data_IF_014838915026
#
_entry.id   IF_014838915026
#
_cell.length_a   1.000
_cell.length_b   1.000
_cell.length_c   1.000
_cell.angle_alpha   90.00
_cell.angle_beta   90.00
_cell.angle_gamma   90.00
#
_symmetry.space_group_name_H-M   'P 1'
#
loop_
_entity.id
_entity.type
_entity.pdbx_description
1 polymer ?
#
# COMPACT_ATOMS: atom_id res chain seq x y z
N UNK A 1 19.42 -24.72 7.48
CA UNK A 1 18.67 -23.59 6.70
C UNK A 1 18.69 -22.33 6.69
N UNK A 2 19.91 -21.25 6.94
CA UNK A 2 20.20 -20.22 6.66
C UNK A 2 19.04 -19.59 6.15
N UNK A 3 18.25 -18.82 6.69
CA UNK A 3 17.24 -17.51 6.08
C UNK A 3 17.99 -16.45 6.26
N UNK A 4 17.84 -15.75 4.71
CA UNK A 4 18.36 -15.04 4.06
C UNK A 4 18.01 -13.68 4.63
N UNK A 5 18.86 -12.78 4.76
CA UNK A 5 18.84 -11.44 6.38
C UNK A 5 17.30 -10.55 4.90
N UNK A 6 17.01 -11.35 3.73
CA UNK A 6 16.13 -10.83 2.67
C UNK A 6 14.86 -11.48 3.01
N UNK A 7 14.43 -12.07 3.81
CA UNK A 7 13.51 -12.86 4.47
C UNK A 7 12.92 -12.75 5.09
N UNK A 8 13.49 -12.01 6.33
CA UNK A 8 13.55 -10.80 7.41
C UNK A 8 12.36 -10.04 7.14
N UNK A 9 12.22 -8.97 5.76
CA UNK A 9 11.41 -8.41 5.83
C UNK A 9 9.95 -9.03 5.24
N UNK A 10 10.11 -10.17 4.73
CA UNK A 10 8.70 -10.82 4.39
C UNK A 10 7.99 -11.39 5.38
N UNK A 11 8.41 -11.58 6.64
CA UNK A 11 8.32 -12.26 8.08
C UNK A 11 6.98 -11.07 8.86
N UNK A 12 7.26 -9.59 8.15
CA UNK A 12 5.99 -8.98 9.43
C UNK A 12 4.73 -8.97 8.97
N UNK A 13 4.72 -8.68 7.30
CA UNK A 13 2.94 -9.03 6.61
C UNK A 13 3.42 -9.99 5.51
N UNK A 14 2.47 -11.25 5.82
CA UNK A 14 2.40 -12.08 4.66
C UNK A 14 1.65 -10.99 3.59
N UNK A 15 1.96 -11.09 1.91
CA UNK A 15 0.91 -10.66 1.37
C UNK A 15 -0.32 -11.03 1.07
N UNK A 16 -0.50 -12.34 1.44
CA UNK A 16 -1.81 -12.51 1.73
C UNK A 16 -2.29 -12.97 3.44
N UNK A 17 -3.48 -13.02 3.92
CA UNK A 17 -4.04 -13.67 5.22
C UNK A 17 -3.80 -15.09 5.04
N UNK A 18 -3.32 -15.81 5.73
CA UNK A 18 -3.68 -17.21 6.19
C UNK A 18 -2.41 -18.20 5.63
N UNK A 19 -1.93 -18.42 4.74
CA UNK A 19 -1.20 -19.24 4.14
C UNK A 19 0.50 -18.83 3.69
N UNK A 20 1.38 -19.41 4.40
CA UNK A 20 2.30 -19.60 3.34
C UNK A 20 2.68 -20.15 2.09
N UNK A 21 2.18 -19.18 1.23
CA UNK A 21 1.91 -19.49 -0.50
C UNK A 21 3.69 -19.83 -0.59
N UNK A 22 4.69 -20.53 -1.68
CA UNK A 22 5.65 -20.19 -1.89
C UNK A 22 5.61 -19.65 -3.41
N UNK A 23 5.91 -18.09 -4.27
CA UNK A 23 5.47 -17.37 -5.15
C UNK A 23 6.31 -17.22 -5.98
N UNK A 24 6.39 -17.81 -7.25
CA UNK A 24 7.22 -17.53 -8.04
C UNK A 24 7.19 -15.83 -8.91
N UNK A 25 6.09 -15.01 -8.45
CA UNK A 25 5.95 -13.50 -8.44
C UNK A 25 5.89 -12.88 -7.31
N UNK A 26 6.63 -12.23 -7.39
CA UNK A 26 7.04 -11.17 -6.14
C UNK A 26 5.76 -9.80 -6.08
N UNK A 27 4.95 -9.40 -5.66
CA UNK A 27 3.97 -8.29 -5.02
C UNK A 27 5.07 -7.27 -4.61
N UNK A 28 4.50 -5.97 -5.28
CA UNK A 28 5.36 -5.02 -5.17
C UNK A 28 5.34 -4.45 -3.82
N UNK A 29 4.17 -4.79 -3.11
CA UNK A 29 3.55 -4.46 -1.52
C UNK A 29 3.11 -5.84 -0.72
N UNK A 30 3.67 -5.79 0.37
CA UNK A 30 3.13 -6.57 1.64
C UNK A 30 1.85 -5.93 1.95
N UNK A 31 0.93 -6.43 2.68
CA UNK A 31 0.23 -5.76 3.32
C UNK A 31 0.97 -5.15 5.00
N UNK A 32 0.28 -3.74 4.85
CA UNK A 32 0.50 -2.52 6.02
C UNK A 32 1.55 -1.47 5.10
N UNK A 33 2.37 -1.58 4.00
CA UNK A 33 3.32 -0.88 2.96
C UNK A 33 2.45 -0.29 1.89
N UNK A 34 3.33 1.04 1.77
CA UNK A 34 2.65 1.73 0.47
C UNK A 34 3.45 1.05 -1.03
N UNK A 35 2.85 1.35 -2.13
CA UNK A 35 3.44 1.18 -3.32
C UNK A 35 3.25 2.12 -4.11
N UNK A 36 3.62 2.20 -5.25
CA UNK A 36 3.10 3.15 -6.47
C UNK A 36 3.05 2.15 -7.50
N UNK A 37 1.50 1.98 -7.95
CA UNK A 37 0.98 1.13 -8.36
C UNK A 37 -0.06 1.70 -9.45
N UNK A 38 0.09 1.24 -11.26
CA UNK A 38 -0.57 1.57 -11.89
C UNK A 38 -1.99 1.14 -12.23
N UNK A 39 -3.09 1.67 -12.45
CA UNK A 39 -4.26 1.21 -13.04
C UNK A 39 -4.57 0.72 -14.39
N UNK A 40 -4.66 -1.02 -13.99
CA UNK A 40 -4.91 -1.60 -15.08
C UNK A 40 -6.34 -1.49 -15.59
N UNK A 41 -7.31 -1.59 -14.71
CA UNK A 41 -8.76 -1.57 -14.92
C UNK A 41 -9.59 -0.91 -14.06
N UNK A 42 -10.54 -0.25 -14.54
CA UNK A 42 -11.60 0.11 -13.45
C UNK A 42 -12.79 0.14 -14.06
N UNK A 43 -13.96 -0.94 -12.90
CA UNK A 43 -15.04 -0.76 -12.71
C UNK A 43 -16.32 0.70 -11.77
N UNK A 44 -17.31 0.37 -12.08
CA UNK A 44 -18.42 1.57 -11.66
C UNK A 44 -18.21 1.94 -10.14
N UNK A 45 -17.65 0.26 -9.17
CA UNK A 45 -17.35 0.81 -7.74
C UNK A 45 -15.55 0.81 -7.54
N UNK A 46 -14.96 0.13 -8.40
CA UNK A 46 -13.83 -0.20 -8.07
C UNK A 46 -12.30 0.15 -9.16
N UNK A 47 -11.18 0.04 -8.58
CA UNK A 47 -10.11 -0.06 -10.21
C UNK A 47 -9.33 -0.94 -9.92
N UNK A 48 -8.72 -1.47 -10.38
CA UNK A 48 -8.08 -2.69 -10.16
C UNK A 48 -5.98 -2.25 -10.49
N UNK A 49 -5.14 -2.35 -9.70
CA UNK A 49 -3.64 -2.17 -9.80
C UNK A 49 -2.52 -3.13 -10.25
N UNK A 50 -2.21 -2.84 -11.03
CA UNK A 50 -0.76 -3.83 -10.68
C UNK A 50 0.06 -4.23 -10.01
N UNK A 51 -0.30 -4.70 -8.89
CA UNK A 51 0.44 -5.15 -7.76
C UNK A 51 1.63 -6.08 -8.02
N UNK A 52 1.74 -6.76 -9.41
CA UNK A 52 3.20 -7.20 -9.81
C UNK A 52 2.61 -9.53 -9.19
N UNK A 53 1.52 -9.30 -9.08
CA UNK A 53 0.90 -10.54 -8.59
C UNK A 53 0.43 -11.03 -9.58
N UNK A 54 -0.48 -12.29 -9.86
CA UNK A 54 -1.29 -13.38 -10.57
C UNK A 54 -2.38 -12.26 -10.50
N UNK A 55 -3.30 -11.61 -9.42
CA UNK A 55 -3.94 -10.60 -9.48
C UNK A 55 -4.04 -9.34 -9.35
N UNK A 56 -4.49 -8.30 -9.58
CA UNK A 56 -4.49 -7.25 -9.38
C UNK A 56 -5.17 -6.37 -8.17
N UNK A 57 -4.43 -5.70 -7.68
CA UNK A 57 -5.02 -5.17 -6.12
C UNK A 57 -6.52 -4.11 -6.47
N UNK A 58 -7.04 -4.79 -5.76
CA UNK A 58 -8.76 -3.83 -5.35
C UNK A 58 -8.63 -2.66 -4.54
N UNK A 59 -8.60 -1.81 -5.66
CA UNK A 59 -9.06 -0.31 -4.80
C UNK A 59 -10.37 -0.02 -4.80
N UNK A 60 -11.30 -0.44 -3.58
CA UNK A 60 -13.21 -0.21 -3.42
C UNK A 60 -12.95 2.05 -3.81
N UNK A 61 -14.32 2.26 -4.44
CA UNK A 61 -14.46 3.80 -4.63
C UNK A 61 -14.31 4.26 -3.46
N UNK A 62 -14.87 3.75 -2.76
CA UNK A 62 -15.14 4.29 -1.10
C UNK A 62 -13.41 4.36 -0.31
N UNK A 63 -12.55 3.84 -0.80
CA UNK A 63 -11.03 4.24 -0.48
C UNK A 63 -10.19 4.75 -1.89
N UNK A 64 -10.98 5.43 -2.31
CA UNK A 64 -9.99 6.40 -3.53
C UNK A 64 -10.55 7.77 -2.87
N UNK A 65 -9.23 8.49 -2.95
CA UNK A 65 -9.73 9.88 -2.58
C UNK A 65 -9.80 10.87 -3.94
N UNK A 66 -9.95 10.33 -5.16
CA UNK A 66 -10.11 11.07 -6.33
C UNK A 66 -10.73 9.57 -7.24
N UNK A 67 -11.68 9.68 -8.14
CA UNK A 67 -11.62 8.45 -9.17
C UNK A 67 -10.31 8.19 -9.84
N UNK A 68 -10.23 6.99 -9.80
CA UNK A 68 -8.70 6.22 -10.29
C UNK A 68 -9.07 6.44 -11.85
N UNK A 69 -7.70 6.43 -12.63
CA UNK A 69 -7.64 6.53 -14.08
C UNK A 69 -7.54 5.28 -14.48
N UNK A 70 -7.85 4.13 -15.99
CA UNK A 70 -6.85 3.90 -16.24
C UNK A 70 -5.19 3.88 -17.12
N UNK A 71 -4.34 3.47 -17.07
CA UNK A 71 -2.98 3.97 -16.91
C UNK A 71 -2.04 4.83 -16.38
N UNK A 72 -3.10 5.70 -15.74
CA UNK A 72 -2.43 6.49 -14.42
C UNK A 72 -2.00 5.51 -13.06
N UNK A 73 -1.14 5.87 -12.33
CA UNK A 73 0.03 5.56 -11.46
C UNK A 73 -0.31 6.02 -10.05
N UNK A 74 -0.52 5.80 -8.38
CA UNK A 74 -1.08 6.11 -7.86
C UNK A 74 -0.24 5.94 -6.36
N UNK A 75 -0.11 6.44 -5.38
CA UNK A 75 0.21 5.79 -4.09
C UNK A 75 -1.03 5.15 -3.26
N UNK A 76 -0.78 3.77 -3.38
CA UNK A 76 -1.81 3.53 -2.24
C UNK A 76 -1.10 2.42 -1.28
N UNK A 77 -1.82 2.17 0.27
CA UNK A 77 -1.62 1.35 0.84
C UNK A 77 -2.30 0.26 0.56
N UNK A 78 -1.54 -0.80 0.68
CA UNK A 78 -2.30 -2.28 0.85
C UNK A 78 -2.36 -2.74 2.44
N UNK A 79 -3.57 -3.08 2.18
CA UNK A 79 -4.87 -3.58 3.60
C UNK A 79 -5.37 -4.53 3.21
N UNK A 80 -5.05 -5.03 4.67
CA UNK A 80 -6.07 -6.49 5.14
C UNK A 80 -7.49 -6.30 5.60
N UNK A 81 -8.32 -6.54 5.01
CA UNK A 81 -9.91 -6.89 5.51
C UNK A 81 -9.79 -7.98 6.91
N UNK A 82 -9.46 -7.70 8.06
CA UNK A 82 -9.76 -8.48 9.00
C UNK A 82 -10.83 -9.54 8.99
N UNK A 83 -12.12 -9.21 9.05
CA UNK A 83 -13.67 -9.32 8.71
C UNK A 83 -13.35 -10.60 7.81
N UNK A 84 -13.00 -10.18 6.50
CA UNK A 84 -13.23 -11.42 5.24
C UNK A 84 -11.95 -11.61 4.52
N UNK A 85 -10.50 -11.54 5.28
CA UNK A 85 -9.22 -12.34 5.08
C UNK A 85 -8.97 -11.39 3.49
N UNK A 86 -9.69 -10.57 2.94
CA UNK A 86 -9.10 -9.98 1.49
C UNK A 86 -8.47 -9.35 1.74
N UNK A 87 -7.13 -8.86 0.45
CA UNK A 87 -6.47 -7.77 0.90
C UNK A 87 -6.93 -6.67 -0.30
N UNK A 88 -6.72 -5.40 -0.05
CA UNK A 88 -7.30 -4.16 -0.98
C UNK A 88 -6.22 -3.61 -0.86
N UNK A 89 -6.46 -2.09 -1.18
CA UNK A 89 -5.86 -0.84 -1.24
C UNK A 89 -6.72 0.13 -1.06
N UNK A 90 -6.14 1.19 -0.72
CA UNK A 90 -6.45 2.78 -0.37
C UNK A 90 -5.61 3.42 -0.73
N UNK A 91 -6.67 4.88 -1.46
CA UNK A 91 -5.52 5.75 -1.79
C UNK A 91 -5.78 6.96 -0.32
N UNK A 92 -6.28 6.87 0.63
CA UNK A 92 -6.99 7.83 1.66
C UNK A 92 -5.76 8.30 2.77
N UNK A 93 -4.76 8.40 2.16
CA UNK A 93 -3.74 8.35 3.54
C UNK A 93 -3.75 9.43 4.30
N UNK A 94 -4.23 10.70 3.86
CA UNK A 94 -4.22 11.56 5.05
C UNK A 94 -5.11 11.47 6.07
N UNK A 95 -5.94 10.93 5.88
CA UNK A 95 -6.88 10.27 6.66
C UNK A 95 -6.58 8.97 7.50
N UNK A 96 -5.48 8.72 7.28
CA UNK A 96 -5.51 7.14 7.47
C UNK A 96 -3.96 6.96 8.49
N UNK A 97 -3.23 8.14 8.61
CA UNK A 97 -1.93 8.10 8.85
C UNK A 97 -1.83 9.25 9.91
N UNK A 98 -1.25 8.81 10.62
CA UNK A 98 -0.87 9.38 11.70
C UNK A 98 0.26 10.98 11.49
N UNK A 99 0.44 11.92 11.92
CA UNK A 99 1.13 13.27 11.59
C UNK A 99 2.52 13.13 12.26
N UNK A 100 2.47 12.47 12.92
CA UNK A 100 4.14 12.87 13.74
C UNK A 100 3.79 11.28 14.26
N UNK A 101 5.08 10.60 13.49
CA UNK A 101 5.91 10.03 13.31
C UNK A 101 6.77 9.74 14.62
N UNK A 102 6.76 8.83 15.94
CA UNK A 102 6.99 8.76 16.97
C UNK A 102 8.44 8.00 16.93
N UNK A 103 8.87 7.22 15.53
CA UNK A 103 10.24 7.04 15.87
C UNK A 103 11.14 7.72 14.53
N UNK A 104 10.70 8.65 14.14
CA UNK A 104 12.25 9.26 13.43
C UNK A 104 12.94 10.50 14.02
N UNK A 105 13.86 10.52 13.79
CA UNK A 105 14.62 11.74 14.74
C UNK A 105 15.21 12.75 13.30
N UNK A 106 15.57 14.14 13.97
CA UNK A 106 16.07 15.12 12.72
C UNK A 106 17.25 14.47 12.00
N UNK A 107 17.26 14.95 10.86
CA UNK A 107 18.63 14.62 9.97
C UNK A 107 18.54 13.22 9.76
N UNK A 108 17.36 12.00 10.08
CA UNK A 108 17.30 10.71 9.85
C UNK A 108 17.13 10.51 8.18
N UNK A 109 17.56 9.80 7.72
CA UNK A 109 17.45 9.66 6.15
C UNK A 109 16.58 8.38 5.73
N UNK A 110 15.16 8.51 5.45
CA UNK A 110 14.09 8.27 4.71
C UNK A 110 13.62 8.45 3.43
N UNK A 111 13.65 6.76 2.95
CA UNK A 111 12.60 6.65 1.86
C UNK A 111 11.46 7.34 1.59
N UNK A 112 11.05 8.14 0.49
CA UNK A 112 9.47 9.03 0.53
C UNK A 112 8.73 8.35 -0.59
N UNK A 113 7.58 8.43 -0.74
CA UNK A 113 6.62 8.37 -1.99
C UNK A 113 5.90 9.32 -1.83
N UNK A 114 6.31 10.40 -2.94
CA UNK A 114 5.59 11.58 -3.28
C UNK A 114 3.54 10.92 -4.07
N UNK A 115 2.79 11.42 -3.47
CA UNK A 115 1.36 10.86 -3.74
C UNK A 115 0.39 11.92 -3.88
N UNK A 116 1.18 13.57 -3.66
CA UNK A 116 -0.03 14.72 -3.92
C UNK A 116 1.12 15.58 -4.20
N UNK A 117 1.17 16.93 -4.87
CA UNK A 117 1.24 18.14 -5.01
C UNK A 117 0.09 19.36 -5.06
N UNK A 118 0.64 20.05 -3.82
CA UNK A 118 -0.79 21.40 -3.81
C UNK A 118 0.09 22.47 -4.17
N UNK A 119 -0.76 23.38 -3.73
CA UNK A 119 -0.11 25.02 -4.57
C UNK A 119 1.10 25.40 -3.45
N UNK A 120 0.50 24.85 -1.63
CA UNK A 120 1.12 25.02 -0.73
C UNK A 120 2.94 24.03 -0.65
N UNK A 121 2.54 22.79 -1.14
CA UNK A 121 4.10 22.44 -1.44
C UNK A 121 3.35 20.59 -1.80
N UNK A 122 4.31 19.81 -1.50
CA UNK A 122 4.55 17.98 -1.82
C UNK A 122 4.05 17.58 -0.73
N UNK A 123 3.13 16.38 -0.81
CA UNK A 123 2.82 15.50 -0.10
C UNK A 123 3.28 14.40 -0.01
N UNK A 124 3.75 13.51 0.71
CA UNK A 124 4.69 12.45 0.62
C UNK A 124 4.64 11.46 2.14
N UNK A 125 4.76 10.22 1.74
CA UNK A 125 4.17 9.14 2.64
C UNK A 125 6.02 8.24 2.57
N UNK A 126 6.33 7.72 4.01
CA UNK A 126 6.60 7.00 4.63
C UNK A 126 6.41 5.88 4.85
N UNK A 127 7.34 4.54 4.77
CA UNK A 127 6.65 3.00 4.95
C UNK A 127 6.63 3.11 6.14
N UNK A 128 7.45 3.56 7.10
CA UNK A 128 8.03 3.88 8.89
C UNK A 128 6.44 4.10 9.43
N UNK A 129 5.68 5.16 8.61
CA UNK A 129 4.51 6.25 9.54
C UNK A 129 3.89 4.71 9.73
N UNK A 130 3.21 4.72 11.02
CA UNK A 130 2.15 3.94 11.30
C UNK A 130 0.79 4.69 11.14
N UNK A 131 -0.04 3.80 9.71
CA UNK A 131 -0.58 4.21 9.08
C UNK A 131 -2.20 3.39 9.14
N UNK A 132 -3.21 3.42 9.80
CA UNK A 132 -4.14 2.16 10.20
C UNK A 132 -4.92 2.06 9.05
N UNK A 133 -4.87 0.74 8.47
CA UNK A 133 -5.84 0.79 7.38
C UNK A 133 -7.59 0.96 8.20
N UNK A 134 -8.61 1.55 7.06
CA UNK A 134 -9.78 1.66 7.15
C UNK A 134 -9.93 0.63 7.76
N UNK A 135 -11.25 0.04 8.69
CA UNK A 135 -12.21 -0.59 9.34
C UNK A 135 -13.56 -0.45 8.40
N UNK A 136 -13.86 -1.58 7.83
CA UNK A 136 -15.24 -1.85 7.13
C UNK A 136 -16.27 -2.35 8.21
#
# INVERSE_FOLDING_TARGET
MQVDEKDRKLLKHPPFAGEIVAITLEPKAAVGEFAYLQVKDVASFSAFLDWGFEKDLLVPSSQQQDRMKIGKSYVVKVCLDELTGRVYGTNRITHNCDKNPKDLSEGEKVDLLIYGITKIGIMAVNNIVDCKCPER
#
